data_IF_050953623634
#
_entry.id   IF_050953623634
#
_cell.length_a   1.000
_cell.length_b   1.000
_cell.length_c   1.000
_cell.angle_alpha   90.00
_cell.angle_beta   90.00
_cell.angle_gamma   90.00
#
_symmetry.space_group_name_H-M   'P 1'
#
loop_
_entity.id
_entity.type
_entity.pdbx_description
1 polymer ?
#
# COMPACT_ATOMS: atom_id res chain seq x y z
N UNK A 1 17.74 4.44 16.37
CA UNK A 1 16.38 5.39 16.31
C UNK A 1 15.40 4.68 15.34
N UNK A 2 13.98 4.44 15.95
CA UNK A 2 12.87 4.02 15.22
C UNK A 2 12.70 5.39 14.68
N UNK A 3 11.35 5.38 13.71
CA UNK A 3 10.88 5.93 12.60
C UNK A 3 9.77 5.83 12.90
N UNK A 4 8.60 7.10 12.37
CA UNK A 4 7.07 7.50 12.92
C UNK A 4 6.74 7.07 11.80
N UNK A 5 5.56 6.33 11.87
CA UNK A 5 4.63 5.59 10.52
C UNK A 5 3.54 6.19 11.14
N UNK A 6 2.39 5.82 10.04
CA UNK A 6 0.86 5.64 10.45
C UNK A 6 0.59 4.14 10.54
N UNK A 7 -0.21 4.33 11.75
CA UNK A 7 -0.67 3.02 12.21
C UNK A 7 -2.21 2.75 12.29
N UNK A 8 -2.92 1.77 11.30
CA UNK A 8 -3.81 1.55 11.36
C UNK A 8 -4.44 0.76 10.30
N UNK A 9 -5.42 0.13 10.79
CA UNK A 9 -6.00 -0.91 9.73
C UNK A 9 -7.57 -0.38 9.71
N UNK A 10 -7.92 -0.24 8.03
CA UNK A 10 -9.46 0.30 7.63
C UNK A 10 -10.91 -0.88 8.27
N UNK A 11 -10.53 -1.95 8.21
CA UNK A 11 -11.41 -2.66 8.93
C UNK A 11 -11.84 -2.09 10.70
N UNK A 12 -11.22 -1.35 11.41
CA UNK A 12 -11.42 -1.10 12.77
C UNK A 12 -11.79 0.37 12.31
N UNK A 13 -11.08 1.28 11.14
CA UNK A 13 -11.27 2.82 11.43
C UNK A 13 -11.10 3.05 9.75
N UNK A 14 -11.93 3.36 9.19
CA UNK A 14 -12.51 3.89 7.73
C UNK A 14 -11.27 4.52 7.14
N UNK A 15 -10.87 6.07 8.04
CA UNK A 15 -9.91 7.21 7.92
C UNK A 15 -8.71 6.41 7.59
N UNK A 16 -7.77 5.26 8.14
CA UNK A 16 -7.25 4.35 7.50
C UNK A 16 -6.95 4.57 5.89
N UNK A 17 -7.96 4.34 4.86
CA UNK A 17 -8.41 4.49 3.55
C UNK A 17 -8.03 5.78 3.04
N UNK A 18 -7.93 6.98 3.72
CA UNK A 18 -7.66 8.43 3.27
C UNK A 18 -6.21 8.31 2.33
N UNK A 19 -5.83 9.39 1.57
CA UNK A 19 -4.64 9.67 1.20
C UNK A 19 -4.02 10.91 1.18
N UNK A 20 -3.75 11.74 2.34
CA UNK A 20 -3.10 10.89 3.16
C UNK A 20 -4.16 10.65 4.45
N UNK A 21 -3.61 9.73 5.18
CA UNK A 21 -4.58 9.38 6.59
C UNK A 21 -4.36 10.68 7.65
N UNK A 22 -5.36 10.94 8.32
CA UNK A 22 -5.11 11.78 9.44
C UNK A 22 -4.06 11.61 10.32
N UNK A 23 -3.60 12.66 10.61
CA UNK A 23 -2.56 12.56 11.18
C UNK A 23 -2.62 12.12 12.90
N UNK A 24 -3.76 12.19 12.97
CA UNK A 24 -3.89 11.38 15.03
C UNK A 24 -4.00 9.83 14.50
N UNK A 25 -3.40 9.38 13.50
CA UNK A 25 -2.62 7.72 12.94
C UNK A 25 -1.03 7.79 13.13
N UNK A 26 -0.67 8.53 13.04
CA UNK A 26 0.51 8.62 13.34
C UNK A 26 1.34 8.19 14.73
N UNK A 27 2.65 7.26 14.56
CA UNK A 27 2.48 6.59 15.53
C UNK A 27 4.15 6.79 16.02
N UNK A 28 4.90 6.73 16.88
CA UNK A 28 6.39 6.69 17.10
C UNK A 28 6.22 5.35 17.35
N UNK A 29 7.05 4.65 16.03
CA UNK A 29 7.39 2.99 16.23
C UNK A 29 8.24 2.58 17.68
N UNK A 30 9.16 3.83 18.31
CA UNK A 30 9.50 2.96 19.44
C UNK A 30 8.70 2.73 20.53
N UNK A 31 7.57 3.23 20.49
CA UNK A 31 6.20 2.94 21.83
C UNK A 31 6.26 1.79 21.81
N UNK A 32 5.86 0.71 20.40
CA UNK A 32 5.72 -0.45 20.15
C UNK A 32 6.31 -1.50 20.97
N UNK A 33 6.58 -1.81 22.42
CA UNK A 33 6.98 -2.90 23.20
C UNK A 33 6.89 -4.16 22.34
N UNK A 34 7.76 -4.36 21.77
CA UNK A 34 7.39 -5.81 20.83
C UNK A 34 8.65 -6.62 21.60
N UNK A 35 9.79 -6.02 21.78
CA UNK A 35 11.48 -6.69 21.67
C UNK A 35 11.77 -6.70 20.41
N UNK A 36 11.32 -5.78 19.26
CA UNK A 36 12.11 -5.95 18.25
C UNK A 36 12.28 -4.05 17.80
N UNK A 37 13.37 -4.19 17.00
CA UNK A 37 13.86 -2.50 16.74
C UNK A 37 12.57 -2.69 15.57
N UNK A 38 12.37 -1.16 15.65
CA UNK A 38 11.20 -1.23 14.30
C UNK A 38 12.13 0.08 13.24
N UNK A 39 12.61 -0.54 12.07
CA UNK A 39 12.92 1.00 11.14
C UNK A 39 12.38 0.57 9.87
N UNK A 40 11.31 0.69 9.68
CA UNK A 40 10.89 1.41 8.51
C UNK A 40 8.93 1.19 8.65
N UNK A 41 8.45 1.37 7.69
CA UNK A 41 6.81 1.67 7.77
C UNK A 41 6.46 0.79 7.13
N UNK A 42 5.82 -0.04 7.10
CA UNK A 42 4.86 -0.64 6.14
C UNK A 42 3.42 -0.33 6.27
N UNK A 43 2.75 -0.84 4.69
CA UNK A 43 1.76 -0.46 3.95
C UNK A 43 1.19 -1.81 3.22
N UNK A 44 0.07 -2.06 3.40
CA UNK A 44 -0.41 -3.41 3.13
C UNK A 44 -1.89 -3.06 2.50
N UNK A 45 -2.12 -3.40 1.26
CA UNK A 45 -3.41 -3.56 0.44
C UNK A 45 -4.03 -4.84 0.50
N UNK A 46 -4.74 -5.40 1.24
CA UNK A 46 -5.80 -6.61 1.54
C UNK A 46 -6.54 -6.55 1.01
N UNK A 47 -6.65 -7.62 0.16
CA UNK A 47 -8.29 -7.94 -0.82
C UNK A 47 -8.64 -9.62 -0.19
N UNK A 48 -9.83 -9.34 0.22
CA UNK A 48 -10.71 -10.98 0.66
C UNK A 48 -11.81 -11.13 -0.33
N UNK A 49 -11.38 -12.14 -0.79
CA UNK A 49 -12.07 -12.29 -2.15
C UNK A 49 -13.67 -13.06 -1.87
N UNK A 50 -13.62 -13.90 -0.61
CA UNK A 50 -14.68 -14.36 -0.05
C UNK A 50 -14.41 -14.59 1.20
N UNK A 51 -15.85 -14.93 1.56
CA UNK A 51 -15.73 -15.16 3.63
C UNK A 51 -14.43 -16.13 3.93
N UNK A 52 -13.71 -16.03 4.92
CA UNK A 52 -12.94 -16.74 5.44
C UNK A 52 -12.58 -16.53 6.85
N UNK A 53 -12.83 -17.66 7.85
CA UNK A 53 -12.39 -17.72 8.64
C UNK A 53 -13.31 -16.41 9.49
N UNK A 54 -14.55 -16.39 9.45
CA UNK A 54 -15.58 -15.16 9.74
C UNK A 54 -14.87 -13.48 9.28
N UNK A 55 -14.01 -13.77 8.21
CA UNK A 55 -13.60 -12.42 8.14
C UNK A 55 -14.51 -12.42 6.69
N UNK A 56 -15.39 -11.04 5.97
CA UNK A 56 -15.98 -10.73 5.16
C UNK A 56 -15.66 -10.31 3.49
N UNK A 57 -15.94 -10.35 2.44
CA UNK A 57 -15.42 -10.12 1.25
C UNK A 57 -15.17 -8.71 1.65
N UNK A 58 -13.95 -7.98 1.70
CA UNK A 58 -13.35 -7.05 1.64
C UNK A 58 -11.84 -6.33 1.07
N UNK A 59 -12.08 -5.11 1.61
CA UNK A 59 -10.31 -4.46 0.82
C UNK A 59 -10.06 -4.07 2.04
N UNK A 60 -9.19 -4.16 2.63
CA UNK A 60 -8.63 -3.69 3.70
C UNK A 60 -7.15 -3.02 3.41
N UNK A 61 -6.87 -1.38 3.64
CA UNK A 61 -5.48 -0.64 4.13
C UNK A 61 -5.38 -0.58 5.52
N UNK A 62 -4.29 -1.82 5.43
CA UNK A 62 -3.50 -1.73 6.81
C UNK A 62 -1.99 -1.44 6.83
N UNK A 63 -1.82 -0.27 7.92
CA UNK A 63 -0.37 0.33 8.04
C UNK A 63 -0.04 0.18 9.02
N UNK A 64 1.69 0.31 9.31
CA UNK A 64 1.94 -0.15 10.68
C UNK A 64 3.27 0.07 10.33
N UNK A 65 3.94 -0.35 11.59
CA UNK A 65 5.96 0.13 12.51
C UNK A 65 6.16 -2.15 11.57
N UNK A 66 7.42 -1.27 10.79
CA UNK A 66 7.94 -2.83 10.00
C UNK A 66 9.22 -2.88 10.87
N UNK A 67 9.82 -4.06 10.58
CA UNK A 67 11.35 -4.70 11.51
C UNK A 67 12.09 -5.69 10.12
N UNK A 68 11.78 -6.09 9.52
CA UNK A 68 12.21 -6.76 8.11
C UNK A 68 12.85 -6.30 7.63
N UNK A 69 14.37 -6.90 7.83
CA UNK A 69 15.52 -6.52 6.48
C UNK A 69 16.11 -7.35 5.71
N UNK A 70 14.82 -8.21 4.96
CA UNK A 70 14.55 -9.06 3.84
C UNK A 70 15.43 -7.96 2.54
N UNK A 71 14.82 -8.72 1.45
CA UNK A 71 15.14 -8.12 0.53
C UNK A 71 13.75 -7.53 -0.31
N UNK A 72 12.95 -7.11 1.07
CA UNK A 72 11.76 -6.51 0.42
C UNK A 72 11.19 -5.17 1.00
N UNK A 73 13.03 -4.77 1.32
CA UNK A 73 12.46 -3.42 1.97
C UNK A 73 12.85 -2.41 0.81
N UNK A 74 11.85 -1.33 1.17
CA UNK A 74 11.71 -0.21 -0.15
C UNK A 74 10.95 -0.59 -1.04
N UNK A 75 10.74 -1.63 -1.56
CA UNK A 75 9.69 -2.56 -1.87
C UNK A 75 8.11 -2.91 -1.66
N UNK A 76 7.37 -2.88 -2.80
CA UNK A 76 6.65 -3.54 -2.76
C UNK A 76 6.70 -4.77 -3.47
N UNK A 77 5.83 -5.95 -2.91
CA UNK A 77 5.67 -7.55 -3.41
C UNK A 77 4.25 -8.06 -2.99
N UNK A 78 3.74 -9.18 -3.95
CA UNK A 78 2.74 -9.43 -4.01
C UNK A 78 2.15 -10.97 -2.84
N UNK A 79 1.71 -11.05 -2.60
CA UNK A 79 1.23 -12.60 -1.88
C UNK A 79 -0.22 -13.13 -2.17
N UNK A 80 -0.52 -13.97 -2.76
CA UNK A 80 -1.69 -14.43 -2.50
C UNK A 80 -1.89 -16.08 -1.93
N UNK A 81 -3.07 -16.08 -0.90
CA UNK A 81 -2.94 -17.26 -0.51
C UNK A 81 -4.63 -17.75 -0.44
N UNK A 82 -5.27 -19.17 -0.01
CA UNK A 82 -6.60 -19.20 -0.01
C UNK A 82 -7.19 -18.00 0.99
N UNK A 83 -8.44 -17.75 0.25
CA UNK A 83 -9.26 -16.69 0.90
C UNK A 83 -8.78 -14.80 0.26
N UNK A 84 -7.57 -15.02 -0.34
CA UNK A 84 -7.48 -13.74 -0.99
C UNK A 84 -5.93 -13.26 -1.87
N UNK A 85 -5.48 -11.62 -1.66
CA UNK A 85 -4.19 -11.25 -1.94
C UNK A 85 -4.08 -10.14 -1.45
N UNK A 86 -3.19 -9.96 -1.23
CA UNK A 86 -1.94 -8.71 -0.79
C UNK A 86 -0.99 -8.37 -1.13
N UNK A 87 -1.11 -6.74 -1.56
CA UNK A 87 0.32 -6.04 -1.96
C UNK A 87 1.01 -5.78 -0.45
N UNK A 88 2.09 -5.76 -0.03
CA UNK A 88 2.23 -5.37 0.96
C UNK A 88 4.02 -4.62 0.55
N UNK A 89 3.68 -3.25 1.00
CA UNK A 89 5.14 -2.16 0.84
C UNK A 89 6.10 -2.13 1.79
N UNK A 90 7.04 -1.82 1.51
CA UNK A 90 7.66 -1.04 2.89
C UNK A 90 8.77 -0.06 2.59
N UNK A 91 9.12 0.73 3.67
CA UNK A 91 9.84 2.26 3.33
C UNK A 91 10.35 2.51 4.72
N UNK A 92 11.64 4.07 4.30
CA UNK A 92 12.44 4.07 5.31
C UNK A 92 12.19 5.26 5.80
N UNK A 93 11.26 6.13 5.21
CA UNK A 93 10.96 7.75 5.67
C UNK A 93 10.21 8.03 6.72
N UNK A 94 9.76 8.78 7.33
CA UNK A 94 8.93 9.05 8.43
C UNK A 94 7.80 9.14 7.44
N UNK A 95 6.28 8.52 8.11
CA UNK A 95 5.49 8.40 7.62
C UNK A 95 5.31 8.31 6.07
N UNK A 96 6.08 7.93 5.49
CA UNK A 96 6.00 7.17 3.89
C UNK A 96 5.12 6.16 3.52
N UNK A 97 4.33 5.45 4.47
CA UNK A 97 3.77 4.83 4.43
C UNK A 97 1.81 5.45 4.09
N UNK A 98 2.18 6.44 3.32
CA UNK A 98 1.17 7.45 3.32
C UNK A 98 0.17 7.31 2.30
N UNK A 99 0.73 6.68 1.30
CA UNK A 99 0.32 7.22 0.01
C UNK A 99 -0.59 5.72 0.06
N UNK A 100 -1.77 5.17 -1.19
CA UNK A 100 -1.90 4.08 -1.84
C UNK A 100 -1.06 4.30 -3.07
N UNK A 101 -0.61 3.08 -3.05
CA UNK A 101 0.12 2.56 -4.85
C UNK A 101 -0.90 2.51 -5.32
N UNK A 102 -1.20 3.51 -6.39
CA UNK A 102 -2.03 4.21 -7.24
C UNK A 102 -1.34 3.16 -8.27
N UNK A 103 -1.41 1.59 -8.79
CA UNK A 103 -0.56 1.34 -9.51
C UNK A 103 -0.96 2.28 -10.95
N UNK A 104 -0.13 3.29 -11.43
CA UNK A 104 -0.51 3.99 -12.84
C UNK A 104 -0.01 3.01 -14.07
N UNK A 105 -0.77 2.50 -14.32
CA UNK A 105 -0.83 1.77 -15.57
C UNK A 105 -0.73 3.24 -16.43
N UNK A 106 0.69 3.02 -16.84
CA UNK A 106 1.33 3.66 -17.87
C UNK A 106 0.48 3.02 -19.38
N UNK A 107 0.19 2.37 -19.43
CA UNK A 107 -0.95 1.99 -20.68
C UNK A 107 -1.95 2.87 -21.74
N UNK A 108 -2.36 3.61 -20.56
CA UNK A 108 -3.01 4.65 -21.31
C UNK A 108 -2.71 5.83 -22.43
N UNK A 109 -1.86 6.25 -22.37
CA UNK A 109 -1.26 7.87 -23.07
C UNK A 109 -0.69 7.72 -24.21
N UNK A 110 -0.27 5.33 -24.71
CA UNK A 110 0.17 5.70 -26.24
C UNK A 110 -0.25 5.12 -27.32
N UNK A 111 -2.14 5.04 -26.70
CA UNK A 111 -2.75 4.96 -27.76
C UNK A 111 -3.83 6.21 -28.36
N UNK A 112 -3.57 7.02 -27.93
CA UNK A 112 -4.26 8.16 -28.25
C UNK A 112 -3.17 9.04 -29.45
N UNK A 113 -2.08 8.42 -29.46
CA UNK A 113 -0.83 9.88 -29.90
C UNK A 113 -0.99 8.93 -31.21
N UNK A 114 -0.87 7.25 -31.00
CA UNK A 114 -0.92 6.27 -32.53
C UNK A 114 -1.84 6.77 -33.47
N UNK A 115 -3.21 7.11 -32.63
CA UNK A 115 -4.46 7.19 -33.73
C UNK A 115 -4.62 8.43 -34.35
N UNK A 116 -3.91 9.78 -33.44
CA UNK A 116 -4.07 11.03 -34.02
C UNK A 116 -2.69 10.89 -35.36
N UNK A 117 -1.71 10.24 -35.28
CA UNK A 117 -0.51 10.20 -36.02
C UNK A 117 -0.97 9.25 -37.45
N UNK A 118 -2.02 8.30 -37.05
CA UNK A 118 -2.54 7.11 -38.24
C UNK A 118 -3.63 8.01 -38.81
N UNK A 119 -4.89 8.53 -38.05
CA UNK A 119 -5.33 9.27 -38.85
C UNK A 119 -4.82 10.92 -39.66
N UNK A 120 -3.99 11.14 -39.29
CA UNK A 120 -3.37 12.40 -40.18
C UNK A 120 -2.71 11.80 -41.21
N UNK A 121 -2.02 10.12 -41.25
CA UNK A 121 -1.19 9.48 -42.19
C UNK A 121 -2.46 9.12 -43.10
N UNK A 122 -3.66 8.72 -43.14
CA UNK A 122 -4.87 8.19 -44.11
C UNK A 122 -5.67 9.44 -44.57
N UNK A 123 -4.92 10.79 -43.89
CA UNK A 123 -5.75 11.73 -44.66
C UNK A 123 -5.27 12.82 -45.91
N UNK A 124 -4.02 12.07 -46.50
CA UNK A 124 -3.07 12.28 -47.23
C UNK A 124 -3.02 11.21 -47.96
#
# INVERSE_FOLDING_TARGET
LAISCYDCNSHNDSRCKLDPPPDDLKKDCADLARGVTYTMCRKIVQHIDFEVNGNPPEVRVIRGCGWDESQYVDKCYQRSGFGGRQEVCSCRKEYCNNSVAVSASLTLTTCTGLLLFLSRLLLF
#
